data_IF_832800175609
#
_entry.id   IF_832800175609
#
_cell.length_a   1.000
_cell.length_b   1.000
_cell.length_c   1.000
_cell.angle_alpha   90.00
_cell.angle_beta   90.00
_cell.angle_gamma   90.00
#
_symmetry.space_group_name_H-M   'P 1'
#
loop_
_entity.id
_entity.type
_entity.pdbx_description
1 polymer ?
#
# COMPACT_ATOMS: atom_id res chain seq x y z
N UNK A 1 9.70 1.86 12.96
CA UNK A 1 9.50 0.82 11.70
C UNK A 1 10.85 1.31 10.86
N UNK A 2 11.91 0.71 11.15
CA UNK A 2 13.78 0.66 10.19
C UNK A 2 12.81 0.72 8.71
N UNK A 3 14.39 0.78 7.75
CA UNK A 3 13.98 0.38 6.83
C UNK A 3 14.04 -1.04 5.99
N UNK A 4 14.28 -2.44 6.46
CA UNK A 4 14.08 -3.37 6.67
C UNK A 4 12.57 -4.14 6.77
N UNK A 5 12.07 -3.24 8.15
CA UNK A 5 10.47 -3.73 8.09
C UNK A 5 9.89 -2.98 7.10
N UNK A 6 10.00 -2.03 6.73
CA UNK A 6 9.10 -1.05 5.59
C UNK A 6 9.80 -2.05 4.30
N UNK A 7 10.40 -2.86 4.12
CA UNK A 7 10.50 -3.57 2.36
C UNK A 7 10.46 -4.78 2.89
N UNK A 8 10.51 -5.62 3.89
CA UNK A 8 9.44 -6.84 4.30
C UNK A 8 8.70 -6.85 4.51
N UNK A 9 7.87 -5.79 5.10
CA UNK A 9 6.21 -5.43 5.19
C UNK A 9 5.58 -4.93 3.53
N UNK A 10 6.43 -4.34 2.71
CA UNK A 10 6.02 -3.67 1.44
C UNK A 10 6.28 -4.60 0.59
N UNK A 11 6.96 -5.29 0.42
CA UNK A 11 7.29 -6.94 -0.59
C UNK A 11 6.23 -8.14 0.06
N UNK A 12 5.59 -8.41 1.09
CA UNK A 12 4.84 -8.89 1.33
C UNK A 12 3.09 -8.48 0.85
N UNK A 13 3.01 -7.39 0.92
CA UNK A 13 2.20 -6.59 0.69
C UNK A 13 1.78 -6.67 -1.22
N UNK A 14 3.20 -6.44 -1.53
CA UNK A 14 2.67 -6.59 -3.06
C UNK A 14 2.38 -8.51 -3.57
N UNK A 15 3.52 -8.98 -3.11
CA UNK A 15 2.68 -10.24 -3.22
C UNK A 15 1.56 -10.82 -2.85
N UNK A 16 1.04 -10.98 -1.82
CA UNK A 16 -0.40 -10.70 -1.44
C UNK A 16 -1.24 -10.51 -2.23
N UNK A 17 -1.46 -9.11 -2.66
CA UNK A 17 -2.24 -8.79 -3.29
C UNK A 17 -2.38 -8.79 -4.68
N UNK A 18 -1.04 -9.06 -5.40
CA UNK A 18 -1.18 -9.65 -6.85
C UNK A 18 -1.15 -11.04 -6.55
N UNK A 19 -1.20 -12.19 -6.05
CA UNK A 19 -1.72 -13.25 -5.64
C UNK A 19 -3.15 -13.13 -5.32
N UNK A 20 -3.92 -12.43 -5.08
CA UNK A 20 -5.50 -12.16 -4.75
C UNK A 20 -5.89 -11.80 -5.86
N UNK A 21 -5.17 -10.84 -6.77
CA UNK A 21 -5.72 -10.12 -8.06
C UNK A 21 -5.99 -11.90 -9.07
N UNK A 22 -4.93 -12.35 -8.73
CA UNK A 22 -4.51 -13.26 -9.89
C UNK A 22 -5.68 -14.35 -9.34
N UNK A 23 -5.72 -14.72 -8.52
CA UNK A 23 -7.13 -15.72 -7.85
C UNK A 23 -8.26 -15.01 -7.62
N UNK A 24 -8.56 -13.58 -7.91
CA UNK A 24 -9.84 -12.95 -8.12
C UNK A 24 -10.46 -12.99 -9.25
N UNK A 25 -9.36 -12.84 -10.46
CA UNK A 25 -9.16 -13.13 -11.66
C UNK A 25 -9.95 -14.55 -12.05
N UNK A 26 -9.08 -15.38 -11.58
CA UNK A 26 -9.40 -16.72 -12.27
C UNK A 26 -10.43 -17.48 -11.34
N UNK A 27 -11.17 -17.23 -10.20
CA UNK A 27 -12.79 -17.27 -10.12
C UNK A 27 -13.39 -16.55 -10.68
N UNK A 28 -13.42 -15.42 -11.22
CA UNK A 28 -14.22 -14.65 -12.10
C UNK A 28 -14.60 -15.60 -13.43
N UNK A 29 -13.22 -15.66 -13.88
CA UNK A 29 -13.24 -16.66 -15.26
C UNK A 29 -13.91 -17.93 -15.09
N UNK A 30 -13.57 -18.76 -14.07
CA UNK A 30 -14.59 -20.12 -13.48
C UNK A 30 -15.93 -20.04 -13.25
N UNK A 31 -16.48 -18.45 -12.81
CA UNK A 31 -18.13 -18.56 -12.02
C UNK A 31 -18.79 -17.98 -13.39
N UNK A 32 -18.01 -16.99 -14.77
CA UNK A 32 -18.97 -16.24 -15.61
C UNK A 32 -19.18 -16.92 -16.84
N UNK A 33 -20.54 -17.28 -17.35
CA UNK A 33 -20.86 -18.09 -17.87
C UNK A 33 -20.48 -17.32 -20.17
N UNK A 34 -20.06 -16.09 -19.60
CA UNK A 34 -19.49 -16.18 -20.64
C UNK A 34 -18.09 -16.81 -21.21
N UNK A 35 -17.21 -16.94 -20.05
CA UNK A 35 -15.49 -17.87 -19.93
C UNK A 35 -15.81 -19.02 -19.98
N UNK A 36 -17.08 -19.67 -20.70
CA UNK A 36 -17.48 -21.07 -20.58
C UNK A 36 -16.60 -21.51 -21.98
N UNK A 37 -16.32 -22.80 -22.12
CA UNK A 37 -16.28 -23.72 -23.62
C UNK A 37 -14.52 -23.71 -23.75
N UNK A 38 -13.78 -25.01 -24.13
CA UNK A 38 -12.33 -25.21 -23.97
C UNK A 38 -11.94 -24.44 -24.75
N UNK A 39 -12.30 -23.80 -25.68
CA UNK A 39 -11.60 -23.10 -26.90
C UNK A 39 -12.10 -21.78 -26.85
N UNK A 40 -12.27 -20.98 -25.09
CA UNK A 40 -12.88 -19.80 -25.33
C UNK A 40 -11.23 -19.32 -24.47
N UNK A 41 -11.06 -17.62 -24.96
CA UNK A 41 -10.05 -17.17 -25.10
C UNK A 41 -9.23 -16.74 -23.90
N UNK A 42 -10.48 -16.40 -23.06
CA UNK A 42 -10.13 -16.53 -21.44
C UNK A 42 -9.66 -17.34 -20.89
N UNK A 43 -9.05 -18.46 -21.13
CA UNK A 43 -7.81 -19.91 -20.99
C UNK A 43 -6.83 -19.36 -21.63
N UNK A 44 -6.81 -18.42 -22.45
CA UNK A 44 -5.76 -18.19 -23.14
C UNK A 44 -4.42 -17.21 -22.28
N UNK A 45 -5.23 -16.56 -21.99
CA UNK A 45 -4.61 -15.30 -21.18
C UNK A 45 -4.37 -15.50 -19.53
N UNK A 46 -3.46 -14.99 -19.02
CA UNK A 46 -3.06 -15.00 -17.92
C UNK A 46 -3.71 -14.26 -16.43
N UNK A 47 -4.52 -14.52 -15.57
CA UNK A 47 -3.77 -15.82 -14.86
C UNK A 47 -4.39 -17.38 -15.09
N UNK A 48 -3.78 -17.93 -15.41
CA UNK A 48 -3.72 -19.54 -15.86
C UNK A 48 -4.28 -20.37 -14.64
N UNK A 49 -5.37 -20.67 -15.30
CA UNK A 49 -6.32 -22.16 -14.05
C UNK A 49 -5.75 -23.29 -15.02
N UNK A 50 -4.68 -23.95 -14.00
CA UNK A 50 -4.85 -25.87 -14.84
C UNK A 50 -4.83 -26.70 -13.19
N UNK A 51 -5.29 -27.88 -13.12
CA UNK A 51 -5.10 -28.43 -12.61
C UNK A 51 -3.14 -28.87 -11.95
N UNK A 52 -2.73 -29.85 -11.14
CA UNK A 52 -1.74 -29.79 -10.90
C UNK A 52 -0.95 -31.53 -11.62
N UNK A 53 -0.09 -31.35 -11.53
CA UNK A 53 -0.22 -32.37 -12.71
C UNK A 53 -0.19 -34.00 -12.72
N UNK A 54 -0.80 -34.37 -11.06
CA UNK A 54 -1.08 -35.46 -10.46
C UNK A 54 -2.72 -35.38 -10.65
N UNK A 55 -3.28 -34.91 -11.08
CA UNK A 55 -5.08 -34.35 -10.60
C UNK A 55 -5.79 -33.96 -11.91
N UNK A 56 -6.74 -34.77 -12.02
CA UNK A 56 -7.75 -34.03 -13.24
C UNK A 56 -7.45 -33.06 -13.53
N UNK A 57 -7.87 -32.87 -14.62
CA UNK A 57 -7.90 -31.23 -16.02
C UNK A 57 -9.30 -30.65 -15.40
N UNK A 58 -9.50 -29.46 -15.16
CA UNK A 58 -10.13 -28.16 -15.01
C UNK A 58 -11.69 -28.63 -16.27
N UNK A 59 -12.91 -28.41 -15.81
CA UNK A 59 -13.56 -28.79 -16.65
C UNK A 59 -14.38 -27.36 -16.96
N UNK A 60 -14.25 -26.75 -18.25
CA UNK A 60 -14.28 -25.42 -18.76
C UNK A 60 -15.59 -25.77 -19.36
N UNK A 61 -16.58 -26.61 -19.40
CA UNK A 61 -17.50 -26.84 -20.72
C UNK A 61 -18.66 -26.05 -19.65
N UNK A 62 -18.80 -26.00 -18.57
CA UNK A 62 -20.18 -25.51 -17.32
C UNK A 62 -19.40 -24.46 -16.42
N UNK A 63 -19.92 -23.53 -16.32
CA UNK A 63 -19.94 -22.40 -15.27
C UNK A 63 -19.84 -22.77 -13.81
N UNK A 64 -19.21 -22.70 -13.06
CA UNK A 64 -19.10 -23.07 -11.66
C UNK A 64 -19.79 -22.25 -10.73
N UNK A 65 -20.20 -23.14 -9.77
CA UNK A 65 -21.69 -22.15 -8.62
C UNK A 65 -20.32 -22.28 -7.44
N UNK A 66 -20.51 -20.84 -7.21
CA UNK A 66 -20.16 -20.41 -5.48
C UNK A 66 -20.98 -20.65 -4.66
N UNK A 67 -20.40 -21.19 -3.40
CA UNK A 67 -21.57 -21.24 -2.18
C UNK A 67 -20.76 -20.09 -1.36
N UNK A 68 -21.63 -19.43 -1.42
CA UNK A 68 -21.07 -18.08 -0.13
C UNK A 68 -20.65 -18.29 0.83
N UNK A 69 -19.65 -17.38 1.24
CA UNK A 69 -18.73 -17.85 2.86
C UNK A 69 -19.77 -17.65 3.87
N UNK A 70 -19.18 -18.13 5.44
CA UNK A 70 -19.83 -17.37 6.27
C UNK A 70 -19.46 -16.38 6.42
N UNK A 71 -18.59 -15.80 6.06
CA UNK A 71 -18.27 -14.22 6.29
C UNK A 71 -18.90 -13.35 5.62
N UNK A 72 -19.46 -13.44 4.34
CA UNK A 72 -20.28 -13.11 2.78
C UNK A 72 -21.30 -13.14 3.76
N UNK A 73 -22.16 -14.62 4.45
CA UNK A 73 -23.88 -14.72 4.69
C UNK A 73 -23.87 -14.03 6.12
N UNK A 74 -22.44 -13.84 6.44
CA UNK A 74 -22.96 -12.31 8.20
C UNK A 74 -23.02 -11.59 7.92
N UNK A 75 -21.96 -11.31 6.88
CA UNK A 75 -22.33 -9.37 6.53
C UNK A 75 -23.70 -9.19 5.48
N UNK A 76 -24.18 -9.88 4.65
CA UNK A 76 -25.41 -9.79 4.08
C UNK A 76 -26.21 -9.80 4.95
N UNK A 77 -26.41 -10.54 6.18
CA UNK A 77 -27.31 -10.79 7.22
C UNK A 77 -27.44 -9.21 8.12
N UNK A 78 -26.32 -8.88 8.11
CA UNK A 78 -26.15 -7.72 8.70
C UNK A 78 -26.94 -6.46 7.77
N UNK A 79 -26.52 -6.26 6.56
CA UNK A 79 -27.02 -5.36 5.60
C UNK A 79 -28.51 -5.25 5.33
N UNK A 80 -28.75 -6.66 5.22
CA UNK A 80 -30.32 -6.93 4.12
C UNK A 80 -31.27 -7.33 5.81
N UNK A 81 -30.68 -7.45 6.84
CA UNK A 81 -31.69 -8.03 8.11
C UNK A 81 -31.87 -9.19 7.43
N UNK A 82 -32.74 -9.93 8.91
CA UNK A 82 -32.58 -11.60 9.19
C UNK A 82 -33.67 -12.68 7.88
N UNK A 83 -34.56 -11.44 7.33
CA UNK A 83 -35.82 -12.11 5.83
C UNK A 83 -35.30 -10.89 5.21
N UNK A 84 -34.62 -10.79 3.98
CA UNK A 84 -34.39 -10.17 2.95
C UNK A 84 -35.50 -10.70 2.03
N UNK A 85 -36.23 -9.89 1.35
CA UNK A 85 -37.09 -9.99 0.03
C UNK A 85 -36.49 -11.37 -0.73
N UNK A 86 -37.47 -12.16 -1.24
CA UNK A 86 -36.89 -12.95 -2.25
C UNK A 86 -37.42 -12.86 -3.19
N UNK A 87 -36.36 -12.90 -4.72
CA UNK A 87 -36.76 -13.18 -6.08
C UNK A 87 -37.64 -14.26 -6.42
N UNK A 88 -38.39 -14.23 -7.32
CA UNK A 88 -39.46 -14.92 -7.98
C UNK A 88 -38.89 -16.47 -7.78
N UNK A 89 -37.35 -16.30 -8.34
CA UNK A 89 -36.49 -18.18 -8.45
C UNK A 89 -36.04 -18.22 -6.71
N UNK A 90 -36.55 -17.82 -5.63
CA UNK A 90 -36.15 -18.32 -4.47
C UNK A 90 -34.42 -17.44 -3.65
N UNK A 91 -33.84 -16.59 -4.61
CA UNK A 91 -33.05 -16.27 -4.39
C UNK A 91 -33.07 -15.22 -3.62
N UNK A 92 -31.72 -14.00 -3.25
CA UNK A 92 -31.92 -12.65 -2.57
C UNK A 92 -31.07 -11.82 -3.18
N UNK A 93 -31.41 -11.08 -3.83
CA UNK A 93 -30.42 -9.65 -4.47
C UNK A 93 -29.95 -8.71 -3.33
N UNK A 94 -28.48 -9.21 -3.31
CA UNK A 94 -27.55 -8.19 -2.40
C UNK A 94 -26.96 -6.98 -2.82
N UNK A 95 -27.20 -5.87 -2.34
CA UNK A 95 -27.34 -4.54 -2.37
C UNK A 95 -25.92 -4.53 -2.69
N UNK A 96 -24.77 -4.69 -3.10
CA UNK A 96 -23.55 -4.81 -3.45
C UNK A 96 -23.49 -3.74 -4.63
N UNK A 97 -22.25 -2.84 -4.59
CA UNK A 97 -21.73 -2.17 -5.94
C UNK A 97 -21.04 -3.11 -6.41
N UNK A 98 -20.91 -3.88 -7.55
CA UNK A 98 -19.58 -4.25 -8.30
C UNK A 98 -18.48 -3.76 -8.39
N UNK A 99 -17.68 -3.66 -7.67
CA UNK A 99 -16.14 -3.23 -8.18
C UNK A 99 -15.38 -3.51 -8.64
N UNK A 100 -14.70 -3.59 -9.97
CA UNK A 100 -13.53 -4.43 -10.49
C UNK A 100 -12.99 -4.59 -9.25
N UNK A 101 -12.61 -6.35 -9.59
CA UNK A 101 -11.32 -6.86 -8.47
C UNK A 101 -10.08 -6.02 -8.75
N UNK A 102 -9.77 -5.89 -9.71
CA UNK A 102 -8.31 -5.04 -10.23
C UNK A 102 -8.49 -4.04 -9.53
N UNK A 103 -9.53 -3.20 -9.59
CA UNK A 103 -9.60 -1.59 -9.40
C UNK A 103 -9.11 -1.66 -7.20
N UNK A 104 -9.99 -2.51 -6.80
CA UNK A 104 -10.29 -2.96 -5.51
C UNK A 104 -8.68 -3.08 -4.88
N UNK A 105 -8.15 -3.96 -5.29
CA UNK A 105 -6.43 -4.40 -5.37
C UNK A 105 -5.83 -3.38 -4.97
N UNK A 106 -5.61 -2.52 -6.49
CA UNK A 106 -4.85 -1.70 -6.56
C UNK A 106 -4.61 -0.76 -5.62
N UNK A 107 -6.02 0.27 -5.13
CA UNK A 107 -6.33 1.00 -4.14
C UNK A 107 -5.93 0.37 -3.06
N UNK A 108 -5.86 -0.88 -3.10
CA UNK A 108 -5.40 -1.39 -1.06
C UNK A 108 -4.07 -1.43 -1.24
N UNK A 109 -3.30 -1.88 -2.24
CA UNK A 109 -1.74 -1.93 -2.31
C UNK A 109 -1.20 -0.21 -2.44
N UNK A 110 -1.69 0.75 -2.56
CA UNK A 110 -1.32 1.83 -3.11
C UNK A 110 -1.29 2.46 -1.55
N UNK A 111 -2.19 2.40 -0.98
CA UNK A 111 -2.89 2.89 0.55
C UNK A 111 -1.62 2.30 1.42
N UNK A 112 -1.86 0.96 1.57
CA UNK A 112 -0.74 0.30 2.27
C UNK A 112 0.73 0.33 2.44
N UNK A 113 1.06 1.05 0.93
CA UNK A 113 2.55 0.78 0.61
C UNK A 113 2.85 2.15 0.88
N UNK A 114 1.83 3.36 0.54
CA UNK A 114 2.64 4.51 1.06
C UNK A 114 1.95 4.85 2.49
N UNK A 115 1.23 4.23 3.54
CA UNK A 115 1.16 4.18 4.80
C UNK A 115 2.65 3.71 5.59
N UNK A 116 3.30 2.61 4.68
CA UNK A 116 4.30 1.93 5.62
C UNK A 116 5.39 3.01 5.00
N UNK A 117 5.46 3.53 4.37
CA UNK A 117 6.58 4.63 3.51
C UNK A 117 6.45 5.67 4.62
N UNK A 118 5.50 6.64 5.02
CA UNK A 118 4.72 7.41 6.04
C UNK A 118 5.18 7.31 7.28
N UNK A 119 4.74 6.03 7.57
CA UNK A 119 5.38 5.64 8.91
C UNK A 119 6.68 5.23 9.21
N UNK A 120 7.50 5.10 8.35
CA UNK A 120 8.94 5.08 7.96
C UNK A 120 9.53 6.14 8.32
N UNK A 121 9.43 6.58 7.20
CA UNK A 121 9.43 8.76 7.70
C UNK A 121 9.55 8.93 9.34
N UNK A 122 8.25 9.19 9.64
CA UNK A 122 7.91 9.06 11.16
C UNK A 122 8.77 8.36 11.94
N UNK A 123 8.77 7.04 11.71
CA UNK A 123 9.82 6.78 13.10
C UNK A 123 11.30 7.26 13.27
N UNK A 124 11.69 7.67 12.41
CA UNK A 124 12.94 8.24 11.62
C UNK A 124 13.07 9.46 12.25
N UNK A 125 12.14 10.49 11.92
CA UNK A 125 12.24 11.92 12.11
C UNK A 125 11.38 11.91 13.98
N UNK A 126 11.03 11.19 14.51
CA UNK A 126 10.60 10.82 16.06
C UNK A 126 11.94 11.04 16.70
N UNK A 127 13.04 9.86 15.96
CA UNK A 127 14.04 9.39 16.58
C UNK A 127 14.98 10.87 16.48
N UNK A 128 14.86 11.34 15.49
CA UNK A 128 15.81 12.70 15.13
C UNK A 128 15.31 14.13 15.97
N UNK A 129 13.92 14.29 16.30
CA UNK A 129 13.67 15.49 17.27
C UNK A 129 13.65 14.54 18.82
N UNK A 130 13.59 13.80 19.13
CA UNK A 130 14.39 13.46 20.37
C UNK A 130 16.01 13.64 20.51
N UNK A 131 16.26 13.10 19.64
CA UNK A 131 18.14 13.15 19.50
C UNK A 131 18.62 14.93 19.85
N UNK A 132 17.50 16.19 19.09
CA UNK A 132 17.74 17.26 18.88
C UNK A 132 16.89 18.24 19.77
N UNK A 133 16.15 17.57 20.89
CA UNK A 133 15.14 18.46 21.51
C UNK A 133 15.65 19.79 21.69
N UNK A 134 17.08 19.81 22.54
CA UNK A 134 17.40 20.98 22.80
C UNK A 134 18.29 22.40 21.40
N UNK A 135 18.34 21.98 20.47
CA UNK A 135 18.64 22.94 19.42
C UNK A 135 17.36 23.64 18.79
N UNK A 136 16.16 23.01 18.73
CA UNK A 136 14.84 23.53 18.30
C UNK A 136 14.08 24.43 19.24
N UNK A 137 14.17 24.17 20.62
CA UNK A 137 13.09 24.68 21.59
C UNK A 137 14.31 26.01 22.31
N UNK A 138 13.32 26.96 22.25
CA UNK A 138 13.98 28.12 22.63
C UNK A 138 13.09 28.63 24.15
N UNK A 139 11.78 28.04 24.27
CA UNK A 139 11.69 27.91 25.89
C UNK A 139 12.17 27.59 26.87
N UNK A 140 12.81 28.27 27.51
CA UNK A 140 12.94 28.16 28.95
C UNK A 140 12.25 27.27 29.99
N UNK A 141 12.01 26.18 30.28
CA UNK A 141 11.54 25.19 31.39
C UNK A 141 11.45 26.08 32.80
N UNK A 142 10.59 25.93 33.21
CA UNK A 142 10.20 26.97 34.48
C UNK A 142 10.79 25.48 35.62
N UNK A 143 11.39 26.53 36.50
CA UNK A 143 12.18 25.57 37.94
C UNK A 143 11.25 24.89 38.07
N UNK A 144 9.83 24.96 38.53
CA UNK A 144 9.03 24.13 39.16
C UNK A 144 8.91 23.08 38.03
N UNK A 145 8.51 22.85 36.79
CA UNK A 145 8.29 21.47 36.19
C UNK A 145 9.77 21.06 36.10
N UNK A 146 10.64 20.84 36.23
CA UNK A 146 11.86 20.39 36.50
C UNK A 146 11.92 19.67 38.10
N UNK A 147 11.32 20.29 39.05
CA UNK A 147 10.95 19.31 40.25
C UNK A 147 10.22 18.57 39.84
N UNK A 148 9.07 19.08 39.48
CA UNK A 148 7.54 17.73 39.52
C UNK A 148 7.68 16.61 38.73
N UNK A 149 8.23 16.94 37.44
CA UNK A 149 8.57 15.83 36.38
C UNK A 149 9.70 15.48 36.08
N UNK A 150 11.04 16.05 36.31
CA UNK A 150 12.10 15.82 35.83
C UNK A 150 12.53 15.65 34.46
N UNK A 151 13.51 16.01 34.26
CA UNK A 151 13.97 16.68 32.84
C UNK A 151 14.06 16.10 31.38
N UNK A 152 14.08 14.64 31.81
CA UNK A 152 13.66 13.85 30.76
C UNK A 152 12.51 13.64 30.63
N UNK A 153 11.68 13.76 31.40
CA UNK A 153 9.85 13.58 30.82
C UNK A 153 9.04 14.67 30.78
N UNK A 154 10.35 16.10 30.43
CA UNK A 154 10.04 17.31 29.70
C UNK A 154 10.10 17.27 28.54
N UNK A 155 11.77 16.96 28.32
CA UNK A 155 12.18 16.81 27.20
C UNK A 155 11.24 15.55 26.16
N UNK A 156 11.17 14.50 26.48
CA UNK A 156 10.03 13.63 25.56
C UNK A 156 8.44 14.18 26.03
N UNK A 157 8.23 14.99 26.52
CA UNK A 157 6.90 15.26 26.21
C UNK A 157 7.04 16.54 25.26
N UNK A 158 7.79 17.45 24.98
CA UNK A 158 8.40 18.29 24.35
C UNK A 158 8.65 17.93 22.81
N UNK A 159 9.41 16.56 22.75
CA UNK A 159 9.40 15.81 21.18
C UNK A 159 8.45 15.08 20.90
N UNK A 160 7.54 14.56 21.49
CA UNK A 160 6.18 14.41 21.81
C UNK A 160 5.00 15.69 20.91
N UNK A 161 5.09 16.95 21.56
CA UNK A 161 4.71 17.21 21.10
C UNK A 161 5.01 18.41 19.30
N UNK A 162 6.38 17.90 19.43
CA UNK A 162 6.86 18.33 18.23
C UNK A 162 6.69 17.49 16.83
N UNK A 163 6.85 16.32 17.20
CA UNK A 163 6.36 15.19 16.44
C UNK A 163 4.63 15.01 15.94
N UNK A 164 3.92 15.23 16.97
CA UNK A 164 2.67 15.24 16.67
C UNK A 164 2.27 17.28 15.57
N UNK A 165 2.41 17.79 15.73
CA UNK A 165 2.61 18.95 14.70
C UNK A 165 2.87 18.32 13.52
N UNK A 166 4.68 17.72 13.52
CA UNK A 166 5.24 17.29 12.47
C UNK A 166 4.16 16.57 11.14
N UNK A 167 3.25 15.39 12.08
CA UNK A 167 2.68 14.30 11.09
C UNK A 167 1.42 14.74 10.91
N UNK A 168 1.08 16.43 11.53
CA UNK A 168 -0.40 17.12 10.78
C UNK A 168 0.28 17.38 9.51
N UNK A 169 1.44 17.67 9.22
CA UNK A 169 1.59 18.30 7.95
C UNK A 169 1.30 17.73 6.69
N UNK A 170 1.44 18.32 5.45
CA UNK A 170 1.38 17.57 4.16
C UNK A 170 3.09 17.44 3.99
N UNK A 171 3.10 16.32 3.11
CA UNK A 171 4.32 16.11 2.93
C UNK A 171 5.46 17.26 2.11
N UNK A 172 5.12 17.88 1.47
CA UNK A 172 5.81 19.05 0.85
C UNK A 172 6.53 19.93 2.19
N UNK A 173 5.88 20.22 3.06
CA UNK A 173 6.13 21.17 4.23
C UNK A 173 7.10 20.22 5.06
N UNK A 174 6.47 18.89 5.40
CA UNK A 174 7.25 17.88 6.09
C UNK A 174 8.61 17.73 6.07
N UNK A 175 8.72 17.65 4.14
CA UNK A 175 10.26 17.44 4.05
C UNK A 175 10.97 19.15 4.07
N UNK A 176 10.51 19.72 4.01
CA UNK A 176 11.31 21.42 3.88
C UNK A 176 11.69 21.09 5.10
N UNK A 177 10.81 20.80 6.26
CA UNK A 177 11.11 20.64 7.87
C UNK A 177 12.29 20.02 8.34
N UNK A 178 12.63 18.52 7.28
CA UNK A 178 13.30 18.22 7.56
C UNK A 178 14.80 18.71 8.32
N UNK A 179 15.20 19.46 7.09
CA UNK A 179 16.48 21.17 7.63
C UNK A 179 16.52 21.31 9.05
N UNK A 180 15.63 21.89 9.54
CA UNK A 180 14.92 21.86 11.66
C UNK A 180 15.85 20.71 12.26
N UNK A 181 16.03 19.81 11.65
CA UNK A 181 16.60 18.54 12.44
C UNK A 181 17.89 18.42 12.14
N UNK A 182 18.02 19.20 11.33
CA UNK A 182 20.26 18.75 10.57
C UNK A 182 20.10 17.49 9.94
N UNK A 183 18.75 16.99 9.02
CA UNK A 183 18.67 16.35 8.07
C UNK A 183 18.36 16.75 6.86
N UNK A 184 19.33 15.74 6.36
CA UNK A 184 19.38 16.28 4.41
C UNK A 184 18.11 15.93 3.54
N UNK A 185 17.19 16.88 2.87
CA UNK A 185 16.38 16.68 2.20
C UNK A 185 16.84 15.37 0.90
N UNK A 186 15.22 15.08 0.71
CA UNK A 186 15.30 14.61 -0.56
C UNK A 186 15.88 15.16 -2.05
N UNK A 187 16.75 14.80 -3.01
CA UNK A 187 16.41 15.54 -4.08
C UNK A 187 14.94 15.83 -5.09
N UNK A 188 14.84 16.85 -5.49
CA UNK A 188 13.55 17.94 -6.02
C UNK A 188 13.02 16.45 -6.82
N UNK A 189 13.33 15.70 -7.68
CA UNK A 189 12.70 14.69 -8.35
C UNK A 189 12.08 13.74 -7.76
N UNK A 190 12.57 12.98 -5.99
CA UNK A 190 11.94 12.51 -5.44
C UNK A 190 11.30 12.81 -4.35
N UNK A 191 11.70 14.62 -3.92
CA UNK A 191 10.05 15.14 -3.35
C UNK A 191 8.85 15.46 -4.19
N UNK A 192 8.73 15.46 -5.24
CA UNK A 192 7.73 15.54 -6.16
C UNK A 192 7.22 14.48 -6.52
N UNK A 193 7.80 13.13 -6.65
CA UNK A 193 7.10 12.20 -6.47
C UNK A 193 6.30 11.31 -4.99
N UNK A 194 6.99 12.10 -3.96
CA UNK A 194 7.07 11.65 -2.42
C UNK A 194 5.51 12.96 -2.40
N UNK A 195 5.21 13.92 -3.20
CA UNK A 195 4.04 14.39 -2.94
C UNK A 195 3.51 14.02 -3.59
N UNK A 196 3.37 13.50 -5.17
CA UNK A 196 2.72 12.86 -5.88
C UNK A 196 2.06 11.37 -5.15
N UNK A 197 2.94 11.02 -4.62
CA UNK A 197 2.31 9.74 -3.63
C UNK A 197 1.51 9.75 -2.81
N UNK A 198 1.89 10.97 -2.19
CA UNK A 198 0.81 11.60 -0.99
C UNK A 198 -0.60 12.17 -2.11
N UNK A 199 -0.73 13.07 -2.21
CA UNK A 199 -1.78 13.79 -3.14
C UNK A 199 -2.55 12.55 -3.58
N UNK A 200 -2.40 11.86 -4.69
CA UNK A 200 -2.83 10.33 -5.12
C UNK A 200 -3.68 10.04 -3.68
N UNK A 201 -2.62 9.42 -2.76
CA UNK A 201 -3.54 8.54 -1.44
C UNK A 201 -4.17 9.25 -1.43
N UNK A 202 -4.69 10.62 -0.73
CA UNK A 202 -5.59 11.72 -0.73
C UNK A 202 -7.08 11.41 -1.31
N UNK A 203 -6.28 11.88 -2.93
CA UNK A 203 -7.27 11.39 -3.58
C UNK A 203 -8.16 10.26 -3.67
N UNK A 204 -7.69 9.24 -3.05
CA UNK A 204 -8.01 7.87 -3.14
C UNK A 204 -8.69 7.79 -1.59
N UNK A 205 -8.60 8.38 -0.91
CA UNK A 205 -9.01 8.26 0.46
C UNK A 205 -10.32 9.11 0.41
N UNK A 206 -10.46 9.83 -0.02
CA UNK A 206 -11.93 11.06 -0.48
C UNK A 206 -12.66 10.99 -1.67
N UNK A 207 -12.74 10.00 -2.09
CA UNK A 207 -13.23 9.90 -3.42
C UNK A 207 -14.29 8.83 -3.13
N UNK A 208 -15.64 8.99 -3.40
CA UNK A 208 -17.11 7.96 -3.35
C UNK A 208 -17.04 7.18 -4.35
N UNK A 209 -16.15 7.12 -5.44
CA UNK A 209 -15.76 6.65 -6.54
C UNK A 209 -14.60 5.97 -6.63
N UNK A 210 -13.96 4.31 -6.95
CA UNK A 210 -12.66 3.76 -7.37
C UNK A 210 -12.38 4.66 -8.13
N UNK A 211 -11.15 5.38 -8.59
CA UNK A 211 -10.46 5.45 -9.64
C UNK A 211 -10.37 4.37 -10.63
N UNK A 212 -10.31 3.88 -11.78
CA UNK A 212 -9.84 3.31 -12.73
C UNK A 212 -8.01 2.80 -12.27
N UNK A 213 -7.91 2.46 -11.13
CA UNK A 213 -6.69 2.26 -10.86
C UNK A 213 -6.17 0.77 -11.54
N UNK A 214 -5.40 0.49 -12.12
CA UNK A 214 -5.10 -0.91 -12.46
C UNK A 214 -3.64 -0.82 -11.72
N UNK A 215 -3.89 -2.58 -11.43
CA UNK A 215 -2.46 -3.40 -10.92
C UNK A 215 -1.06 -2.93 -11.34
N UNK A 216 -0.88 -2.74 -12.78
CA UNK A 216 0.40 -1.67 -13.58
C UNK A 216 0.86 -0.33 -12.66
N UNK A 217 -0.43 0.37 -12.14
CA UNK A 217 -0.06 1.72 -11.59
C UNK A 217 0.26 1.26 -9.88
N UNK A 218 -0.37 0.56 -9.79
CA UNK A 218 0.07 -0.01 -7.71
C UNK A 218 1.52 -0.43 -8.02
N UNK A 219 1.65 -1.22 -8.66
CA UNK A 219 3.48 -1.65 -9.19
C UNK A 219 4.39 -0.63 -9.41
N UNK A 220 3.98 0.16 -9.92
CA UNK A 220 4.37 1.82 -10.24
C UNK A 220 4.42 2.87 -9.08
N UNK A 221 3.74 2.46 -8.24
CA UNK A 221 3.38 3.41 -6.62
C UNK A 221 4.40 2.39 -5.87
N UNK A 222 4.19 1.20 -5.92
CA UNK A 222 5.29 0.48 -4.84
C UNK A 222 6.74 0.61 -5.44
N UNK A 223 7.72 0.40 -6.58
CA UNK A 223 8.36 1.28 -6.94
C UNK A 223 9.22 2.77 -6.30
N UNK A 224 7.96 3.34 -6.71
CA UNK A 224 8.40 4.91 -6.20
C UNK A 224 8.82 4.93 -4.73
N UNK A 225 7.87 4.35 -4.23
CA UNK A 225 8.00 4.12 -2.41
C UNK A 225 9.02 3.43 -2.28
N UNK A 226 9.39 2.27 -3.08
CA UNK A 226 10.95 1.49 -2.59
C UNK A 226 12.09 2.79 -2.78
N UNK A 227 11.82 3.04 -3.86
CA UNK A 227 13.08 3.71 -4.64
C UNK A 227 13.34 5.61 -3.65
N UNK A 228 12.12 5.79 -3.20
CA UNK A 228 11.80 7.54 -2.00
C UNK A 228 12.75 6.36 -0.60
N UNK A 229 12.56 5.08 -0.10
CA UNK A 229 12.77 4.59 1.14
C UNK A 229 14.04 4.14 1.14
N UNK A 230 14.63 4.02 0.14
CA UNK A 230 16.26 3.41 0.00
C UNK A 230 16.97 4.88 0.09
N UNK A 231 16.33 5.93 -0.61
CA UNK A 231 17.19 7.48 -0.72
C UNK A 231 16.78 7.70 0.98
N UNK A 232 15.78 7.72 1.93
CA UNK A 232 15.60 8.25 3.29
C UNK A 232 16.67 7.05 3.98
N UNK A 233 16.62 6.23 3.68
CA UNK A 233 17.80 5.13 4.54
C UNK A 233 19.02 5.84 4.32
N UNK A 234 19.59 6.25 3.03
CA UNK A 234 21.18 7.02 3.43
C UNK A 234 20.89 8.09 3.91
N UNK A 235 20.07 8.91 3.91
CA UNK A 235 19.66 10.55 4.79
C UNK A 235 19.50 10.32 6.24
N UNK A 236 18.66 9.42 6.45
CA UNK A 236 18.95 9.32 7.92
C UNK A 236 19.80 7.79 8.53
N UNK A 237 20.70 7.64 7.95
CA UNK A 237 21.44 6.79 8.14
C UNK A 237 21.13 5.24 8.90
N UNK A 238 20.12 4.62 8.71
CA UNK A 238 19.31 3.59 9.10
C UNK A 238 20.32 2.79 8.07
N UNK A 239 21.04 2.12 9.38
CA UNK A 239 21.99 0.51 9.70
C UNK A 239 21.63 -0.53 8.35
N UNK A 240 19.80 -0.38 9.01
CA UNK A 240 19.36 -1.94 8.18
C UNK A 240 18.90 -1.49 7.15
N UNK A 241 18.49 -0.84 5.85
CA UNK A 241 18.97 -0.37 4.97
C UNK A 241 20.19 -0.68 4.11
N UNK A 242 21.29 -0.61 4.82
CA UNK A 242 22.61 -0.51 4.20
C UNK A 242 23.14 -1.67 3.55
N UNK A 243 22.71 -2.95 3.88
CA UNK A 243 22.98 -4.12 3.03
C UNK A 243 22.11 -4.27 1.77
N UNK A 244 21.12 -3.52 1.99
CA UNK A 244 19.61 -3.69 0.71
C UNK A 244 20.40 -2.51 -0.26
N UNK A 245 21.47 -1.39 0.43
CA UNK A 245 21.85 -0.41 -1.14
C UNK A 245 22.68 -0.47 -1.99
N UNK A 246 22.86 -2.08 -1.62
CA UNK A 246 23.90 -2.91 -2.64
C UNK A 246 23.14 -3.09 -3.56
N UNK A 247 21.90 -3.69 -3.37
CA UNK A 247 21.05 -4.76 -4.11
C UNK A 247 19.92 -3.43 -5.00
N UNK A 248 19.57 -2.73 -4.59
CA UNK A 248 19.01 -1.14 -5.22
C UNK A 248 19.61 -0.75 -5.57
N UNK A 249 19.56 -0.97 -7.35
CA UNK A 249 20.13 -0.74 -8.35
C UNK A 249 18.73 0.49 -8.09
N UNK A 250 18.81 1.86 -8.14
CA UNK A 250 18.23 3.16 -8.06
C UNK A 250 17.47 2.72 -8.97
N UNK A 251 15.69 2.55 -9.48
CA UNK A 251 15.24 2.37 -10.53
C UNK A 251 15.85 3.30 -11.61
N UNK A 252 16.31 3.47 -12.48
CA UNK A 252 17.03 4.49 -13.46
C UNK A 252 15.50 4.38 -14.27
N UNK A 253 15.66 5.72 -15.43
CA UNK A 253 14.36 6.04 -16.09
C UNK A 253 14.72 4.63 -17.10
N UNK A 254 15.71 4.10 -17.25
CA UNK A 254 16.41 2.82 -17.58
C UNK A 254 15.54 1.62 -17.71
N UNK A 255 15.35 1.20 -15.93
CA UNK A 255 14.77 0.36 -15.53
C UNK A 255 13.67 0.11 -15.58
N UNK A 256 12.98 1.67 -15.35
CA UNK A 256 11.63 1.90 -15.27
C UNK A 256 10.81 1.38 -17.10
N UNK A 257 11.69 1.94 -18.13
CA UNK A 257 11.57 1.32 -19.37
C UNK A 257 11.64 -0.10 -19.63
N UNK A 258 12.53 -0.61 -19.19
CA UNK A 258 12.86 -2.19 -18.84
C UNK A 258 12.07 -3.68 -18.56
N UNK A 259 11.19 -2.87 -17.14
CA UNK A 259 10.43 -3.56 -16.88
C UNK A 259 9.25 -3.33 -17.42
N UNK A 260 8.60 -2.27 -18.05
CA UNK A 260 7.78 -2.32 -19.29
C UNK A 260 7.89 -3.08 -20.12
N UNK A 261 9.39 -3.18 -20.82
CA UNK A 261 9.64 -3.99 -22.09
C UNK A 261 9.65 -5.19 -21.63
N UNK A 262 10.16 -5.52 -20.41
CA UNK A 262 9.99 -7.24 -19.87
C UNK A 262 9.34 -7.77 -18.98
N UNK A 263 8.40 -6.94 -18.09
CA UNK A 263 6.90 -7.52 -17.49
C UNK A 263 5.60 -7.38 -18.13
N UNK A 264 5.47 -6.30 -19.22
CA UNK A 264 4.57 -6.17 -19.18
C UNK A 264 4.06 -6.97 -20.97
N UNK A 265 5.10 -7.05 -21.77
CA UNK A 265 5.24 -7.74 -23.21
C UNK A 265 5.50 -9.02 -23.26
N UNK A 266 4.17 -9.87 -22.53
CA UNK A 266 3.83 -11.28 -23.06
C UNK A 266 2.46 -11.67 -22.36
N UNK A 267 1.91 -10.34 -23.80
CA UNK A 267 1.95 -11.21 -25.18
C UNK A 267 1.51 -10.43 -26.53
N UNK A 268 2.16 -11.02 -27.74
CA UNK A 268 1.39 -10.28 -29.08
C UNK A 268 -0.06 -10.54 -29.35
#
# INVERSE_FOLDING_TARGET
MNHSEFINFTRQVLLSWTQAFDLAESARKMLDPRCTGDTNKAWAEGPFLTSPADFPEIVHSHPYVLRTSLYSSKAAELIMGRNPPKEENGGVKIPYQSYDPEVVIAHSMIILTYSALEEYEFSNISEAILSNVESFDNEKFNLRDFKDKGLERLKKGRAEYHFKQYKSQPVKTRICDWQKFNIAQLEDRMQKKYIELSDFRNKMAHTNSLNESKIKTAIEYYYFAYSISVRMAEIFADESGLPLLNDAKLFTEEDEKLIWDKVLFVSP
#
